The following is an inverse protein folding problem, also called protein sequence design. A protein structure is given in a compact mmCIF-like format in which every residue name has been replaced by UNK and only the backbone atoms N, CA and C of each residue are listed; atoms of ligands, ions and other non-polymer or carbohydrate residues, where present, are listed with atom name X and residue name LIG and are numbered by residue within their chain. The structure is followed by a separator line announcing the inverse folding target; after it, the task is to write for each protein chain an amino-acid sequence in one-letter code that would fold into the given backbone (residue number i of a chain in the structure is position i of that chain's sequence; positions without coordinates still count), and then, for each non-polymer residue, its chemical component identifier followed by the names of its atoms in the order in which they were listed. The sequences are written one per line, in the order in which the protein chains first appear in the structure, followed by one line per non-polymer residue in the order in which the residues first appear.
data_IF_727179527472
#
_entry.id   IF_727179527472
#
_cell.length_a   1.000
_cell.length_b   1.000
_cell.length_c   1.000
_cell.angle_alpha   90.00
_cell.angle_beta   90.00
_cell.angle_gamma   90.00
#
_symmetry.space_group_name_H-M   'P 1'
#
loop_
_entity.id
_entity.type
_entity.pdbx_description
1 polymer ?
#
# COMPACT_ATOMS: atom_id res chain seq x y z
N UNK A 1 -16.99 -41.78 11.22
CA UNK A 1 -16.74 -40.42 11.68
C UNK A 1 -15.74 -39.55 11.57
N UNK A 2 -14.07 -40.23 11.83
CA UNK A 2 -13.05 -39.56 11.80
C UNK A 2 -12.57 -39.01 9.94
N UNK A 3 -13.02 -39.91 8.94
CA UNK A 3 -13.19 -39.49 7.47
C UNK A 3 -13.33 -37.90 7.60
N UNK A 4 -14.66 -37.91 8.18
CA UNK A 4 -15.66 -36.57 7.99
C UNK A 4 -14.77 -35.68 8.47
N UNK A 5 -14.21 -35.63 9.75
CA UNK A 5 -13.68 -34.42 10.33
C UNK A 5 -11.96 -33.97 9.37
N UNK A 6 -11.67 -35.20 9.03
CA UNK A 6 -10.68 -34.68 8.10
C UNK A 6 -10.64 -33.88 7.02
N UNK A 7 -11.83 -34.11 6.54
CA UNK A 7 -12.53 -33.91 5.57
C UNK A 7 -13.05 -32.11 5.46
N UNK A 8 -13.55 -31.49 6.82
CA UNK A 8 -14.11 -30.45 7.39
C UNK A 8 -12.50 -29.65 7.79
N UNK A 9 -11.45 -30.35 8.78
CA UNK A 9 -10.30 -30.09 8.41
C UNK A 9 -9.81 -29.82 7.24
N UNK A 10 -9.25 -30.20 6.45
CA UNK A 10 -8.82 -29.86 5.15
C UNK A 10 -9.53 -28.85 4.36
N UNK A 11 -10.88 -28.80 4.16
CA UNK A 11 -11.65 -26.98 3.99
C UNK A 11 -11.57 -26.20 4.50
N UNK A 12 -11.51 -26.39 5.66
CA UNK A 12 -11.08 -24.83 6.73
C UNK A 12 -9.31 -24.70 6.24
N UNK A 13 -8.29 -25.50 6.33
CA UNK A 13 -7.43 -25.05 5.40
C UNK A 13 -6.78 -24.65 4.51
N UNK A 14 -7.70 -25.24 3.71
CA UNK A 14 -7.58 -24.33 1.97
C UNK A 14 -7.99 -23.17 2.38
N UNK A 15 -9.56 -22.99 2.43
CA UNK A 15 -10.19 -21.49 2.81
C UNK A 15 -9.54 -20.27 3.84
N UNK A 16 -8.53 -20.93 4.66
CA UNK A 16 -7.63 -20.12 5.46
C UNK A 16 -6.46 -19.62 4.86
N UNK A 17 -5.64 -20.11 3.79
CA UNK A 17 -4.89 -20.19 2.56
C UNK A 17 -5.26 -19.47 1.60
N UNK A 18 -6.46 -19.66 0.76
CA UNK A 18 -6.68 -18.52 0.16
C UNK A 18 -7.25 -17.60 0.62
N UNK A 19 -7.81 -17.00 1.95
CA UNK A 19 -7.56 -15.80 1.91
C UNK A 19 -6.18 -14.76 2.87
N UNK A 20 -4.87 -15.36 2.32
CA UNK A 20 -4.14 -14.64 2.24
C UNK A 20 -3.75 -13.90 0.83
N UNK A 21 -3.99 -12.90 0.46
CA UNK A 21 -3.84 -12.22 -0.74
C UNK A 21 -2.66 -12.43 -1.14
N UNK A 22 -1.64 -12.67 -1.89
CA UNK A 22 0.00 -13.11 -2.09
C UNK A 22 0.20 -11.61 -2.30
N UNK A 23 1.67 -11.75 -1.81
CA UNK A 23 2.21 -10.09 -2.16
C UNK A 23 2.64 -9.64 -3.40
N UNK A 24 1.75 -8.40 -3.48
CA UNK A 24 2.01 -7.93 -4.50
C UNK A 24 3.63 -7.97 -5.50
N UNK A 25 3.42 -8.04 -6.54
CA UNK A 25 4.79 -8.35 -7.25
C UNK A 25 4.76 -6.96 -8.05
N UNK A 26 5.42 -6.16 -7.50
CA UNK A 26 5.29 -4.43 -8.75
C UNK A 26 6.55 -5.10 -9.82
N UNK A 27 6.19 -5.12 -11.22
CA UNK A 27 6.92 -5.06 -12.52
C UNK A 27 8.29 -4.03 -12.18
N UNK A 28 9.32 -4.93 -12.52
CA UNK A 28 10.56 -4.13 -12.63
C UNK A 28 10.53 -3.14 -13.55
N UNK A 29 9.88 -3.05 -14.68
CA UNK A 29 9.11 -1.99 -15.54
C UNK A 29 8.78 -0.67 -14.39
N UNK A 30 8.44 -0.79 -13.31
CA UNK A 30 7.61 0.29 -12.19
C UNK A 30 8.78 0.84 -11.55
N UNK A 31 9.99 0.41 -11.78
CA UNK A 31 10.96 0.43 -10.54
C UNK A 31 11.47 2.38 -11.08
N UNK A 32 11.45 2.77 -10.09
CA UNK A 32 12.02 4.33 -10.65
C UNK A 32 11.24 5.57 -9.62
N UNK A 33 11.97 6.78 -9.60
CA UNK A 33 11.60 7.57 -9.20
C UNK A 33 9.92 8.46 -9.90
N UNK A 34 8.89 8.90 -9.14
CA UNK A 34 8.03 9.41 -9.88
C UNK A 34 7.53 10.63 -9.23
N UNK A 35 7.60 11.58 -9.70
CA UNK A 35 7.43 12.95 -9.83
C UNK A 35 6.04 13.75 -9.90
N UNK A 36 5.05 13.82 -8.69
CA UNK A 36 4.04 15.01 -8.85
C UNK A 36 4.27 16.18 -8.57
N UNK A 37 3.79 17.35 -9.45
CA UNK A 37 4.14 18.84 -9.33
C UNK A 37 3.30 19.34 -8.73
N UNK A 38 2.72 19.84 -7.33
CA UNK A 38 1.66 20.61 -7.57
C UNK A 38 1.19 22.09 -8.02
N UNK A 39 1.26 22.80 -9.11
CA UNK A 39 1.54 24.10 -9.35
C UNK A 39 1.05 25.11 -9.20
N UNK A 40 -0.30 24.69 -8.31
CA UNK A 40 -1.52 25.75 -8.03
C UNK A 40 -1.23 26.52 -6.61
N UNK A 41 -1.06 25.83 -5.39
CA UNK A 41 -1.39 26.06 -4.10
C UNK A 41 -0.01 25.89 -3.27
N UNK A 42 0.93 25.06 -3.48
CA UNK A 42 2.10 25.30 -2.98
C UNK A 42 3.16 24.35 -3.87
N UNK A 43 4.82 25.20 -3.34
CA UNK A 43 5.53 24.95 -4.48
C UNK A 43 6.07 24.23 -3.94
N UNK A 44 4.89 23.00 -3.85
CA UNK A 44 5.53 21.63 -3.47
C UNK A 44 5.68 20.08 -4.46
N UNK A 45 6.06 19.53 -4.12
CA UNK A 45 6.21 18.00 -5.20
C UNK A 45 6.29 16.66 -4.26
N UNK A 46 5.36 15.95 -4.48
CA UNK A 46 5.41 14.96 -3.92
C UNK A 46 6.41 13.47 -4.59
N UNK A 47 7.61 13.00 -4.36
CA UNK A 47 8.09 12.37 -4.85
C UNK A 47 8.09 10.84 -4.25
N UNK A 48 7.07 10.04 -5.46
CA UNK A 48 7.14 8.38 -5.00
C UNK A 48 8.26 7.96 -5.66
N UNK A 49 9.03 6.53 -5.08
CA UNK A 49 9.94 5.70 -5.18
C UNK A 49 9.60 4.42 -5.18
N UNK A 50 9.73 3.92 -6.46
CA UNK A 50 9.56 2.26 -6.40
C UNK A 50 10.70 1.58 -6.54
N UNK A 51 11.17 1.42 -5.44
CA UNK A 51 12.33 -0.04 -5.18
C UNK A 51 12.18 -1.25 -6.09
N UNK A 52 13.83 -2.13 -6.38
CA UNK A 52 13.54 -2.79 -6.76
C UNK A 52 13.15 -4.43 -6.27
N UNK A 53 12.52 -4.43 -4.67
CA UNK A 53 12.32 -4.79 -3.65
C UNK A 53 10.50 -5.12 -3.64
N UNK A 54 10.23 -3.61 -4.63
CA UNK A 54 8.80 -3.51 -4.32
C UNK A 54 8.23 -2.66 -3.82
N UNK A 55 9.15 -2.35 -2.99
CA UNK A 55 9.13 -1.39 -1.76
C UNK A 55 8.64 0.35 -2.33
N UNK A 56 7.70 1.07 -1.29
CA UNK A 56 7.57 2.35 -2.02
C UNK A 56 7.85 3.06 -0.79
N UNK A 57 8.61 3.88 -1.12
CA UNK A 57 8.70 5.28 -0.18
C UNK A 57 7.94 6.64 -1.33
N UNK A 58 7.69 7.45 -0.12
CA UNK A 58 7.30 8.94 -0.51
C UNK A 58 7.42 10.01 0.34
N UNK A 59 7.50 10.90 -0.01
CA UNK A 59 8.34 12.63 0.63
C UNK A 59 7.72 13.80 -0.30
N UNK A 60 7.85 14.91 0.18
CA UNK A 60 7.34 15.96 -0.17
C UNK A 60 9.10 16.87 -0.09
N UNK A 61 9.00 17.31 -1.60
CA UNK A 61 9.87 18.30 -1.16
C UNK A 61 9.30 19.57 -1.11
N UNK A 62 9.49 20.62 -0.30
CA UNK A 62 9.01 21.99 -0.56
C UNK A 62 9.67 22.88 -1.40
N UNK A 63 9.93 22.52 -2.60
CA UNK A 63 10.38 23.21 -3.66
C UNK A 63 9.82 22.11 -5.19
N UNK A 64 10.20 23.19 -6.35
CA UNK A 64 8.99 22.33 -7.36
C UNK A 64 10.69 22.23 -8.25
N UNK A 65 11.72 22.84 -7.58
CA UNK A 65 13.30 22.33 -7.79
C UNK A 65 13.73 21.13 -7.24
N UNK A 66 13.03 19.65 -8.10
CA UNK A 66 13.49 18.46 -7.97
C UNK A 66 15.11 18.07 -8.01
N UNK A 67 15.82 17.48 -7.44
CA UNK A 67 17.38 17.19 -7.71
C UNK A 67 17.12 15.95 -8.33
N UNK A 68 17.87 15.76 -9.22
CA UNK A 68 18.04 14.54 -10.50
C UNK A 68 19.44 13.52 -10.20
N UNK A 69 19.22 11.99 -9.27
CA UNK A 69 17.81 11.52 -8.81
C UNK A 69 17.45 12.58 -7.46
N UNK A 70 15.92 12.55 -7.34
CA UNK A 70 15.72 13.18 -6.20
C UNK A 70 16.35 12.56 -5.06
N UNK A 71 16.51 13.33 -3.85
CA UNK A 71 17.79 13.05 -2.55
C UNK A 71 16.05 12.46 -1.62
N UNK A 72 16.10 11.14 -1.25
CA UNK A 72 15.30 10.32 -0.22
C UNK A 72 15.92 11.53 1.24
N UNK A 73 15.24 11.79 2.38
CA UNK A 73 14.79 12.09 3.45
C UNK A 73 15.27 10.91 4.27
N UNK A 74 15.76 10.90 5.31
CA UNK A 74 16.02 9.87 6.56
C UNK A 74 15.02 9.43 6.48
N UNK A 75 13.91 10.10 7.20
CA UNK A 75 12.31 9.37 7.29
C UNK A 75 10.98 9.57 5.66
N UNK A 76 11.11 9.37 5.01
CA UNK A 76 9.91 8.98 4.51
C UNK A 76 8.45 8.15 4.48
N UNK A 77 7.71 8.30 3.96
CA UNK A 77 6.67 7.48 4.31
C UNK A 77 7.10 6.42 3.13
N UNK A 78 7.42 4.93 3.94
CA UNK A 78 7.80 3.85 3.85
C UNK A 78 7.10 2.98 3.91
N UNK A 79 6.75 1.94 3.19
CA UNK A 79 5.84 1.08 2.82
C UNK A 79 6.53 -0.39 2.34
N UNK A 80 6.79 -1.44 3.01
CA UNK A 80 7.38 -2.53 2.46
C UNK A 80 6.19 -3.50 1.56
N UNK A 81 7.47 -4.09 0.85
CA UNK A 81 6.85 -5.08 -0.20
C UNK A 81 5.37 -5.60 -0.06
N UNK A 82 5.79 -6.44 1.40
CA UNK A 82 4.69 -6.80 2.00
C UNK A 82 3.50 -6.73 2.08
N UNK A 83 3.31 -5.38 2.35
CA UNK A 83 2.52 -4.77 3.24
C UNK A 83 1.64 -3.94 1.58
N UNK A 84 1.87 -4.55 0.64
CA UNK A 84 1.40 -4.20 -0.64
C UNK A 84 0.42 -5.54 -1.26
N UNK A 85 -0.96 -5.38 -1.85
CA UNK A 85 -1.59 -6.31 -1.98
C UNK A 85 -1.79 -5.26 -3.54
N UNK A 86 -2.74 -6.91 -4.31
CA UNK A 86 -2.92 -6.00 -5.59
C UNK A 86 -2.16 -6.84 -6.92
N UNK A 87 -2.36 -6.42 -7.85
CA UNK A 87 -2.10 -6.58 -9.49
C UNK A 87 -1.58 -5.84 -11.01
N UNK A 88 -0.82 -5.52 -11.23
CA UNK A 88 -0.78 -4.72 -12.12
C UNK A 88 -1.76 -4.58 -12.95
N UNK A 89 -2.56 -3.11 -12.86
CA UNK A 89 -2.22 -1.98 -13.04
C UNK A 89 -2.21 -1.48 -11.44
N UNK A 90 -2.97 -1.86 -10.57
CA UNK A 90 -3.61 -1.68 -9.48
C UNK A 90 -3.10 -2.67 -8.02
N UNK A 91 -2.57 -1.67 -7.68
CA UNK A 91 -2.20 -1.91 -6.05
C UNK A 91 -2.83 -0.99 -4.87
N UNK A 92 -2.78 -1.52 -3.55
CA UNK A 92 -3.35 -1.09 -2.17
C UNK A 92 -2.02 -1.23 -1.65
N UNK A 93 -2.17 -0.80 -0.37
CA UNK A 93 -0.99 -0.48 0.23
C UNK A 93 -1.51 0.14 1.79
N UNK A 94 -1.25 -0.43 2.79
CA UNK A 94 -1.86 0.09 4.85
C UNK A 94 -0.51 -0.78 5.59
N UNK A 95 -0.04 0.31 5.88
CA UNK A 95 1.10 0.03 7.18
C UNK A 95 0.17 1.23 8.56
N UNK A 96 1.21 0.43 9.44
CA UNK A 96 1.54 1.99 10.99
C UNK A 96 1.28 3.27 10.43
N UNK A 97 2.30 3.83 9.17
CA UNK A 97 2.16 5.25 8.95
C UNK A 97 0.76 5.29 8.02
N UNK A 98 -0.02 4.52 7.01
CA UNK A 98 -0.50 5.31 6.19
C UNK A 98 -1.28 4.12 5.63
N UNK A 99 -1.86 4.41 4.95
CA UNK A 99 -3.14 3.28 3.98
C UNK A 99 -3.08 4.66 2.47
N UNK A 100 -3.13 3.56 1.13
CA UNK A 100 -3.74 4.01 0.02
C UNK A 100 -3.77 2.88 -0.91
N UNK A 101 -3.62 4.09 -2.43
CA UNK A 101 -3.32 2.92 -3.47
C UNK A 101 -2.83 3.59 -4.14
N UNK A 102 -2.04 2.80 -5.36
CA UNK A 102 -1.16 2.64 -6.60
C UNK A 102 -2.02 2.38 -8.17
N UNK A 103 -2.29 3.25 -9.09
CA UNK A 103 -3.03 2.67 -10.06
C UNK A 103 -2.07 3.03 -10.97
N UNK A 104 -1.05 2.31 -12.21
CA UNK A 104 -0.71 2.64 -13.19
C UNK A 104 -1.19 2.76 -14.42
N UNK A 105 -1.15 4.23 -15.00
CA UNK A 105 -1.91 4.19 -16.63
C UNK A 105 -0.81 4.46 -17.75
N UNK A 106 0.19 3.92 -17.36
CA UNK A 106 1.45 3.84 -18.14
C UNK A 106 2.92 3.33 -17.71
N UNK A 107 3.63 2.83 -18.26
CA UNK A 107 5.24 2.87 -17.87
C UNK A 107 5.57 3.63 -16.59
N UNK A 108 5.89 5.57 -17.31
CA UNK A 108 6.25 6.11 -16.57
C UNK A 108 4.93 7.01 -15.88
N UNK A 109 3.63 6.41 -15.65
CA UNK A 109 2.72 7.79 -15.17
C UNK A 109 2.06 6.40 -14.64
N UNK A 110 1.65 6.98 -12.95
CA UNK A 110 1.23 6.82 -11.62
C UNK A 110 0.58 7.59 -11.41
N UNK A 111 -1.15 7.10 -10.90
CA UNK A 111 -1.96 7.55 -10.21
C UNK A 111 -1.54 7.27 -8.37
N UNK A 112 -1.33 8.05 -7.75
CA UNK A 112 -1.20 7.88 -6.01
C UNK A 112 -2.21 8.53 -5.04
N UNK A 113 -2.41 7.75 -4.30
CA UNK A 113 -3.68 8.16 -3.50
C UNK A 113 -3.46 7.73 -2.23
N UNK A 114 -3.09 8.39 -1.38
CA UNK A 114 -2.67 8.15 0.22
C UNK A 114 -2.84 8.97 1.13
N UNK A 115 -3.22 8.10 2.84
CA UNK A 115 -4.04 8.87 3.71
C UNK A 115 -2.73 8.43 4.52
N UNK A 116 -2.17 9.63 5.30
CA UNK A 116 -1.54 9.18 6.86
C UNK A 116 -2.35 9.39 7.77
N UNK A 117 -1.86 7.45 8.57
CA UNK A 117 -2.53 7.94 9.99
C UNK A 117 -1.85 8.64 10.80
N UNK A 118 -2.73 9.95 10.86
CA UNK A 118 -2.67 10.40 12.54
C UNK A 118 -2.80 9.51 13.62
N UNK A 119 -2.34 9.81 14.69
CA UNK A 119 -3.11 8.98 15.94
C UNK A 119 -4.26 9.08 16.22
N UNK A 120 -4.91 8.82 15.44
CA UNK A 120 -6.33 8.81 15.37
C UNK A 120 -7.51 7.88 15.00
N UNK A 121 -7.33 6.03 15.48
CA UNK A 121 -7.52 5.65 15.52
C UNK A 121 -8.78 5.32 16.41
N UNK A 122 -10.53 5.75 15.50
CA UNK A 122 -11.31 5.01 16.57
C UNK A 122 -11.21 3.67 16.02
N UNK A 123 -11.03 3.16 17.18
CA UNK A 123 -11.05 0.82 17.56
C UNK A 123 -12.45 1.18 17.32
N UNK A 124 -13.23 0.22 16.15
CA UNK A 124 -14.49 -0.10 16.24
C UNK A 124 -14.51 -1.37 16.68
N UNK A 125 -14.44 -2.23 17.80
CA UNK A 125 -14.74 -3.53 18.01
C UNK A 125 -15.98 -4.09 17.60
N UNK A 126 -16.40 -5.13 17.39
CA UNK A 126 -17.11 -6.02 17.03
C UNK A 126 -18.62 -5.46 18.08
N UNK A 127 -19.58 -4.66 17.32
CA UNK A 127 -20.57 -4.72 17.89
C UNK A 127 -21.32 -6.39 18.49
N UNK A 128 -21.30 -6.34 19.39
CA UNK A 128 -21.89 -7.33 20.01
C UNK A 128 -23.30 -7.71 20.23
N UNK A 129 -24.17 -7.71 18.89
CA UNK A 129 -25.08 -8.27 18.57
C UNK A 129 -25.58 -9.80 19.75
N UNK A 130 -25.85 -9.18 20.98
CA UNK A 130 -27.12 -10.17 21.39
C UNK A 130 -27.78 -8.61 22.67
N UNK A 131 -28.60 -8.22 21.79
CA UNK A 131 -30.02 -8.90 21.95
C UNK A 131 -30.09 -9.28 23.11
N UNK A 132 -31.09 -9.30 24.49
CA UNK A 132 -32.28 -9.55 25.11
C UNK A 132 -32.90 -8.15 25.63
N UNK A 133 -34.68 -7.78 25.37
CA UNK A 133 -35.32 -7.29 25.83
C UNK A 133 -35.37 -6.76 27.48
#
# INVERSE_FOLDING_TARGET
MKNISILFLFVIITYIIACSSPVANIPAKRVGYYIGIQAILQKRALILQIENSGAINMWYNDTNNISNPPTKPANPFSVKAENIKGVDPSYSYQNEQGAGTLTFIGDKKVIVTFRKLVPDYYGFEETCTNQNP
#
